data_IF_857056256444
#
_entry.id   IF_857056256444
#
_cell.length_a   1.000
_cell.length_b   1.000
_cell.length_c   1.000
_cell.angle_alpha   90.00
_cell.angle_beta   90.00
_cell.angle_gamma   90.00
#
_symmetry.space_group_name_H-M   'P 1'
#
loop_
_entity.id
_entity.type
_entity.pdbx_description
1 polymer ?
#
# COMPACT_ATOMS: atom_id res chain seq x y z
N UNK A 1 9.02 -18.62 -23.55
CA UNK A 1 9.29 -17.51 -23.10
C UNK A 1 8.82 -16.13 -24.06
N UNK A 2 7.73 -15.54 -24.17
CA UNK A 2 7.18 -15.22 -25.03
C UNK A 2 6.86 -13.79 -24.65
N UNK A 3 7.05 -12.70 -25.49
CA UNK A 3 6.06 -11.60 -24.88
C UNK A 3 4.69 -11.26 -24.25
N UNK A 4 4.16 -11.82 -23.71
CA UNK A 4 3.18 -12.37 -23.13
C UNK A 4 3.26 -11.47 -21.54
N UNK A 5 2.44 -10.34 -21.07
CA UNK A 5 2.49 -10.00 -20.23
C UNK A 5 1.10 -10.50 -19.51
N UNK A 6 1.47 -11.13 -18.04
CA UNK A 6 0.25 -11.04 -17.36
C UNK A 6 0.09 -10.50 -15.94
N UNK A 7 -0.98 -9.97 -15.46
CA UNK A 7 -1.90 -9.49 -14.39
C UNK A 7 -1.35 -10.17 -13.41
N UNK A 8 -0.12 -10.64 -12.71
CA UNK A 8 -0.20 -11.70 -11.28
C UNK A 8 -1.10 -10.58 -10.17
N UNK A 9 -0.76 -9.42 -10.16
CA UNK A 9 -1.34 -8.93 -8.87
C UNK A 9 -2.39 -7.58 -9.40
N UNK A 10 -3.54 -7.52 -9.14
CA UNK A 10 -4.34 -6.79 -9.52
C UNK A 10 -4.70 -5.88 -8.33
N UNK A 11 -4.84 -4.79 -8.21
CA UNK A 11 -5.50 -4.02 -7.24
C UNK A 11 -6.56 -2.64 -7.94
N UNK A 12 -7.59 -3.34 -7.55
CA UNK A 12 -9.10 -2.74 -7.84
C UNK A 12 -9.76 -1.90 -7.14
N UNK A 13 -9.03 -0.55 -6.96
CA UNK A 13 -9.41 0.55 -6.09
C UNK A 13 -11.23 0.91 -5.78
N UNK A 14 -11.68 1.08 -4.49
CA UNK A 14 -12.60 1.92 -4.51
C UNK A 14 -12.97 2.85 -5.30
N UNK A 15 -14.56 3.37 -5.92
CA UNK A 15 -14.57 4.63 -6.80
C UNK A 15 -15.16 5.30 -5.96
N UNK A 16 -15.23 5.63 -4.45
CA UNK A 16 -16.34 5.90 -3.64
C UNK A 16 -15.16 5.99 -1.71
N UNK A 17 -15.68 7.38 -0.94
CA UNK A 17 -15.53 6.58 0.08
C UNK A 17 -16.65 5.74 1.03
N UNK A 18 -17.85 5.99 0.13
CA UNK A 18 -18.87 5.25 0.89
C UNK A 18 -18.37 4.03 0.54
N UNK A 19 -18.47 3.23 -1.12
CA UNK A 19 -17.99 2.06 -0.77
C UNK A 19 -17.00 1.51 0.06
N UNK A 20 -15.81 2.58 0.65
CA UNK A 20 -14.66 2.26 1.21
C UNK A 20 -15.31 1.71 2.88
N UNK A 21 -16.25 2.61 3.43
CA UNK A 21 -17.03 2.71 4.78
C UNK A 21 -17.98 0.92 4.77
N UNK A 22 -18.66 1.11 3.22
CA UNK A 22 -19.72 -0.44 3.31
C UNK A 22 -18.86 -1.64 3.63
N UNK A 23 -17.75 -1.23 2.62
CA UNK A 23 -16.52 -2.46 2.79
C UNK A 23 -16.27 -2.69 3.62
N UNK A 24 -15.44 -1.90 4.62
CA UNK A 24 -15.28 -1.86 6.40
C UNK A 24 -16.31 -2.60 7.29
N UNK A 25 -17.14 -1.94 6.77
CA UNK A 25 -18.84 -2.83 7.47
C UNK A 25 -18.52 -4.47 7.33
N UNK A 26 -18.38 -4.31 6.32
CA UNK A 26 -18.94 -5.97 6.18
C UNK A 26 -17.69 -6.79 6.39
N UNK A 27 -16.85 -6.45 7.32
CA UNK A 27 -15.77 -7.07 8.17
C UNK A 27 -16.37 -6.86 9.60
N UNK A 28 -15.99 -8.83 10.33
CA UNK A 28 -15.95 -8.29 11.74
C UNK A 28 -15.20 -7.14 12.08
N UNK A 29 -15.92 -6.50 13.24
CA UNK A 29 -15.55 -5.13 14.32
C UNK A 29 -15.43 -4.18 12.79
N UNK A 30 -15.95 -4.24 11.97
CA UNK A 30 -16.04 -3.02 11.13
C UNK A 30 -16.75 -1.90 11.47
N UNK A 31 -17.89 -2.55 11.77
CA UNK A 31 -19.16 -1.00 12.25
C UNK A 31 -18.57 -0.72 13.16
N UNK A 32 -17.74 -1.23 14.41
CA UNK A 32 -17.32 -0.37 15.90
C UNK A 32 -15.71 0.17 15.44
N UNK A 33 -15.37 -0.11 14.33
CA UNK A 33 -14.11 0.46 14.05
C UNK A 33 -14.56 2.03 13.33
N UNK A 34 -15.56 1.88 12.26
CA UNK A 34 -16.26 3.16 11.99
C UNK A 34 -16.66 3.80 13.01
N UNK A 35 -17.45 3.64 13.83
CA UNK A 35 -18.05 4.75 15.02
C UNK A 35 -16.88 4.87 15.81
N UNK A 36 -15.83 4.32 16.53
CA UNK A 36 -14.87 4.69 16.73
C UNK A 36 -14.30 5.92 16.39
N UNK A 37 -14.19 5.74 14.74
CA UNK A 37 -13.45 6.77 14.27
C UNK A 37 -14.18 7.93 13.51
N UNK A 38 -15.14 7.78 13.72
CA UNK A 38 -16.08 9.31 14.13
C UNK A 38 -15.84 9.93 14.77
N UNK A 39 -15.75 9.71 15.87
CA UNK A 39 -15.96 10.27 17.22
C UNK A 39 -14.45 11.07 17.39
N UNK A 40 -13.19 10.93 16.32
CA UNK A 40 -12.16 11.63 16.89
C UNK A 40 -11.72 12.06 15.73
N UNK A 41 -12.05 11.63 14.17
CA UNK A 41 -11.97 11.84 13.06
C UNK A 41 -13.27 11.84 11.86
N UNK A 42 -13.07 12.93 10.86
CA UNK A 42 -13.99 13.16 9.57
C UNK A 42 -13.74 11.81 8.71
N UNK A 43 -14.66 11.13 8.16
CA UNK A 43 -14.84 10.08 7.62
C UNK A 43 -14.96 11.07 6.14
N UNK A 44 -13.80 11.25 4.98
CA UNK A 44 -14.15 11.36 3.97
C UNK A 44 -15.05 11.18 3.11
N UNK A 45 -15.71 11.82 2.34
CA UNK A 45 -17.11 11.46 1.37
C UNK A 45 -16.71 11.62 -0.01
N UNK A 46 -17.59 11.51 -1.33
CA UNK A 46 -16.93 12.00 -2.35
C UNK A 46 -16.56 10.77 -3.34
N UNK A 47 -16.48 11.03 -4.88
CA UNK A 47 -16.20 9.94 -5.72
C UNK A 47 -14.35 9.99 -5.27
N UNK A 48 -13.76 8.71 -5.67
CA UNK A 48 -12.51 8.68 -6.13
C UNK A 48 -12.28 8.74 -7.71
N UNK A 49 -11.61 9.36 -8.29
CA UNK A 49 -11.02 9.19 -9.41
C UNK A 49 -9.54 9.63 -9.58
N UNK A 50 -8.97 8.05 -9.33
CA UNK A 50 -7.73 7.61 -9.30
C UNK A 50 -7.62 6.27 -9.74
N UNK A 51 -6.34 6.19 -11.00
CA UNK A 51 -5.76 5.02 -11.45
C UNK A 51 -5.74 3.85 -10.34
N UNK A 52 -5.75 2.23 -10.83
CA UNK A 52 -5.92 1.42 -9.71
C UNK A 52 -4.67 0.85 -9.75
N UNK A 53 -3.82 1.88 -8.82
CA UNK A 53 -2.59 1.31 -8.47
C UNK A 53 -1.73 1.93 -6.65
N UNK A 54 -1.06 1.08 -6.34
CA UNK A 54 -0.52 1.25 -4.76
C UNK A 54 -0.46 3.17 -4.69
N UNK A 55 0.06 4.12 -5.65
CA UNK A 55 0.06 5.56 -5.41
C UNK A 55 -0.92 5.86 -4.88
N UNK A 56 -2.22 5.73 -5.70
CA UNK A 56 -3.50 5.67 -5.35
C UNK A 56 -3.92 5.33 -4.19
N UNK A 57 -3.80 4.31 -3.89
CA UNK A 57 -4.16 3.44 -2.40
C UNK A 57 -3.23 4.61 -1.16
N UNK A 58 -2.32 5.23 -1.64
CA UNK A 58 -1.53 5.81 -0.72
C UNK A 58 -2.28 7.05 -0.45
N UNK A 59 -2.55 7.71 -1.87
CA UNK A 59 -3.95 9.15 -1.59
C UNK A 59 -5.21 8.86 -0.76
N UNK A 60 -5.08 8.02 -1.09
CA UNK A 60 -6.98 7.21 -0.58
C UNK A 60 -6.70 7.09 1.13
N UNK A 61 -5.16 6.68 1.32
CA UNK A 61 -4.93 6.21 3.00
C UNK A 61 -4.85 7.37 3.45
N UNK A 62 -4.29 8.30 3.15
CA UNK A 62 -3.38 10.02 3.17
C UNK A 62 -5.23 10.85 3.42
N UNK A 63 -5.67 10.59 2.54
CA UNK A 63 -7.28 11.23 2.58
C UNK A 63 -8.06 10.76 3.90
N UNK A 64 -7.81 9.54 4.39
CA UNK A 64 -8.72 8.73 5.32
C UNK A 64 -8.09 9.52 6.58
N UNK A 65 -6.57 9.59 6.67
CA UNK A 65 -6.15 9.64 8.08
C UNK A 65 -5.59 11.21 7.82
N UNK A 66 -6.58 12.33 6.97
CA UNK A 66 -6.26 13.24 7.63
C UNK A 66 -4.88 14.26 6.95
N UNK A 67 -3.45 13.66 6.57
CA UNK A 67 -2.79 14.00 6.15
C UNK A 67 -2.05 15.47 5.25
N UNK A 68 -3.59 15.48 4.63
CA UNK A 68 -3.31 16.32 3.51
C UNK A 68 -1.99 16.81 2.10
N UNK A 69 -1.87 15.10 2.14
CA UNK A 69 -0.97 14.63 0.74
C UNK A 69 0.25 14.67 1.67
N UNK A 70 0.43 14.57 3.04
CA UNK A 70 1.80 14.18 3.56
C UNK A 70 1.85 12.94 3.55
N UNK A 71 1.45 11.80 3.45
CA UNK A 71 2.00 10.52 3.66
C UNK A 71 3.17 10.45 2.82
N UNK A 72 3.79 10.49 2.28
CA UNK A 72 4.90 9.87 1.58
C UNK A 72 6.04 10.84 2.28
N UNK A 73 5.62 12.25 2.87
CA UNK A 73 6.78 12.99 3.68
C UNK A 73 7.13 12.43 5.12
N UNK A 74 5.90 11.98 5.52
CA UNK A 74 6.06 11.60 7.02
C UNK A 74 6.91 10.52 7.15
N UNK A 75 6.86 9.63 6.15
CA UNK A 75 7.46 8.32 5.66
C UNK A 75 8.83 8.74 5.51
N UNK A 76 9.08 9.89 4.96
CA UNK A 76 10.62 10.23 4.94
C UNK A 76 10.80 10.88 6.06
N UNK A 77 10.13 11.25 7.21
CA UNK A 77 11.19 12.19 7.95
C UNK A 77 10.63 11.25 9.45
N UNK A 78 10.26 10.10 9.11
CA UNK A 78 10.29 9.27 10.22
C UNK A 78 12.34 8.67 10.16
N UNK A 79 12.41 8.60 12.04
CA UNK A 79 13.44 8.28 12.51
C UNK A 79 13.86 6.69 12.93
N UNK A 80 12.57 6.08 13.18
CA UNK A 80 12.28 5.00 13.55
C UNK A 80 13.21 4.09 12.73
N UNK A 81 13.27 2.76 13.84
CA UNK A 81 14.13 1.86 12.93
C UNK A 81 12.75 0.60 12.54
N UNK A 82 11.55 0.87 12.83
CA UNK A 82 10.51 -0.15 11.98
C UNK A 82 9.04 0.92 12.10
N UNK A 83 8.59 0.87 11.48
CA UNK A 83 7.12 1.25 11.25
C UNK A 83 6.05 0.52 12.25
N UNK A 84 4.72 0.71 12.33
CA UNK A 84 3.49 0.01 12.70
C UNK A 84 3.61 -1.25 11.29
N UNK A 85 2.89 -2.50 11.48
CA UNK A 85 3.09 -3.32 10.75
C UNK A 85 1.46 -3.60 9.64
N UNK A 86 1.46 -2.52 8.61
CA UNK A 86 -0.26 -2.70 7.88
C UNK A 86 -0.15 -3.95 7.33
N UNK A 87 -1.33 -4.29 7.40
CA UNK A 87 -2.24 -5.60 7.09
C UNK A 87 -2.24 -5.87 5.79
N UNK A 88 -1.07 -6.05 4.78
CA UNK A 88 -1.44 -6.33 3.22
C UNK A 88 -1.73 -7.55 3.23
N UNK A 89 -2.70 -7.60 2.32
CA UNK A 89 -2.63 -9.36 1.78
C UNK A 89 -3.64 -9.01 0.67
N UNK A 90 -3.98 -10.48 0.26
CA UNK A 90 -4.23 -10.68 -1.24
C UNK A 90 -5.80 -11.33 -0.32
N UNK A 91 -6.76 -10.70 -1.24
CA UNK A 91 -8.09 -10.97 -1.16
C UNK A 91 -8.15 -12.50 -2.03
N UNK A 92 -7.73 -12.95 -3.05
CA UNK A 92 -7.91 -14.00 -3.74
C UNK A 92 -6.41 -14.49 -4.44
N UNK A 93 -6.41 -15.35 -5.20
CA UNK A 93 -4.90 -15.57 -5.74
C UNK A 93 -4.42 -14.31 -6.87
N UNK A 94 -4.84 -13.65 -7.18
CA UNK A 94 -4.69 -12.13 -8.02
C UNK A 94 -5.00 -11.41 -7.79
N UNK A 95 -5.39 -10.54 -6.68
CA UNK A 95 -6.19 -9.60 -5.86
C UNK A 95 -5.88 -9.09 -4.88
N UNK A 96 -5.78 -7.92 -4.46
CA UNK A 96 -5.28 -7.35 -3.53
C UNK A 96 -5.83 -6.57 -2.72
N UNK A 97 -5.89 -6.83 -1.55
CA UNK A 97 -7.18 -6.71 -0.31
C UNK A 97 -6.71 -4.84 0.23
N UNK A 98 -7.31 -4.34 -0.50
CA UNK A 98 -7.01 -2.96 0.56
C UNK A 98 -7.58 -2.15 1.40
N UNK A 99 -8.82 -3.01 1.61
CA UNK A 99 -10.11 -3.20 2.70
C UNK A 99 -9.23 -3.25 4.11
N UNK A 100 -8.80 -4.80 3.91
CA UNK A 100 -7.12 -4.56 4.88
C UNK A 100 -6.12 -3.59 5.57
N UNK A 101 -5.66 -3.23 4.15
CA UNK A 101 -4.94 -2.12 4.52
C UNK A 101 -5.26 -0.76 5.30
N UNK A 102 -6.31 -0.10 4.68
CA UNK A 102 -7.22 0.70 5.28
C UNK A 102 -7.71 0.53 6.65
N UNK A 103 -8.22 -0.40 6.93
CA UNK A 103 -8.96 -0.96 8.14
C UNK A 103 -7.68 -0.94 9.07
N UNK A 104 -6.38 -1.59 8.63
CA UNK A 104 -5.22 -1.52 9.65
C UNK A 104 -4.91 -0.14 9.57
N UNK A 105 -4.67 0.45 9.05
CA UNK A 105 -4.25 1.91 9.28
C UNK A 105 -5.47 2.70 10.29
N UNK A 106 -5.97 2.82 9.91
CA UNK A 106 -7.30 3.30 10.59
C UNK A 106 -7.29 2.88 12.09
N UNK A 107 -6.99 1.75 12.33
CA UNK A 107 -6.96 0.98 13.93
C UNK A 107 -5.65 1.60 14.76
N UNK A 108 -4.44 1.96 13.61
CA UNK A 108 -3.17 2.71 14.46
C UNK A 108 -3.14 4.12 14.79
N UNK A 109 -4.14 4.70 14.06
CA UNK A 109 -4.59 6.20 13.87
C UNK A 109 -5.21 5.84 15.36
N UNK A 110 -6.52 5.31 15.43
CA UNK A 110 -7.11 5.13 16.86
C UNK A 110 -5.94 5.18 18.05
N UNK A 111 -4.88 3.47 17.57
CA UNK A 111 -4.86 3.62 19.00
C UNK A 111 -3.17 4.43 19.54
N UNK A 112 -3.51 5.53 18.53
CA UNK A 112 -2.15 6.36 19.06
C UNK A 112 -0.98 6.56 18.28
N UNK A 113 -0.94 6.09 17.19
CA UNK A 113 0.35 5.87 16.53
C UNK A 113 0.27 7.03 15.92
N UNK A 114 2.29 7.66 15.31
CA UNK A 114 1.86 9.21 15.23
C UNK A 114 1.91 9.06 13.41
N UNK A 115 1.76 9.76 12.96
CA UNK A 115 1.35 10.18 11.68
C UNK A 115 2.79 9.30 10.84
N UNK A 116 4.02 9.98 11.53
CA UNK A 116 5.17 9.26 10.63
C UNK A 116 5.19 7.78 10.96
N UNK A 117 5.28 7.10 12.07
CA UNK A 117 5.32 5.77 12.08
C UNK A 117 4.48 5.10 11.58
N UNK A 118 2.89 5.83 11.31
CA UNK A 118 1.76 4.61 10.35
C UNK A 118 2.54 4.80 8.75
N UNK A 119 2.98 6.77 8.32
CA UNK A 119 3.62 6.62 7.00
C UNK A 119 4.59 6.03 6.21
N UNK A 120 5.38 5.55 7.64
CA UNK A 120 6.98 4.80 7.11
C UNK A 120 6.42 3.09 7.52
N UNK A 121 5.35 2.67 8.19
CA UNK A 121 5.15 1.32 8.58
C UNK A 121 3.90 1.05 6.84
N UNK A 122 3.04 1.75 6.31
CA UNK A 122 2.58 1.50 5.27
C UNK A 122 3.94 0.91 3.83
N UNK A 123 4.88 2.20 4.30
CA UNK A 123 5.94 1.52 2.83
C UNK A 123 6.60 0.76 3.18
N UNK A 124 6.84 0.31 4.37
CA UNK A 124 7.82 -0.80 5.11
C UNK A 124 7.01 -1.83 4.42
N UNK A 125 5.54 -2.37 5.55
CA UNK A 125 4.83 -3.44 4.86
C UNK A 125 4.53 -3.59 3.33
N UNK A 126 4.42 -2.67 2.48
CA UNK A 126 4.10 -2.57 1.09
C UNK A 126 5.54 -3.76 0.72
N UNK A 127 6.56 -3.30 0.70
CA UNK A 127 8.18 -3.31 0.42
C UNK A 127 8.23 -5.06 1.12
N UNK A 128 7.64 -5.52 2.02
CA UNK A 128 7.25 -6.69 2.89
C UNK A 128 6.10 -7.65 1.91
N UNK A 129 5.44 -6.86 1.79
CA UNK A 129 4.35 -7.49 0.60
C UNK A 129 4.90 -7.77 -0.44
N UNK A 130 5.58 -7.08 -1.22
CA UNK A 130 6.57 -7.35 -2.91
C UNK A 130 7.53 -8.30 -2.51
N UNK A 131 7.79 -8.46 -1.48
CA UNK A 131 8.80 -9.25 -1.58
C UNK A 131 8.14 -10.73 -1.55
N UNK A 132 7.36 -11.31 -0.38
CA UNK A 132 6.95 -11.90 0.13
C UNK A 132 6.05 -12.78 -1.21
N UNK A 133 5.36 -11.63 -2.30
CA UNK A 133 4.30 -11.79 -3.25
C UNK A 133 5.49 -12.66 -4.31
N UNK A 134 6.65 -11.87 -4.86
CA UNK A 134 8.29 -12.07 -5.57
C UNK A 134 8.50 -13.33 -4.85
N UNK A 135 8.61 -13.93 -4.28
CA UNK A 135 8.76 -15.34 -3.95
C UNK A 135 7.90 -16.30 -4.24
N UNK A 136 6.56 -15.74 -3.92
CA UNK A 136 5.01 -16.92 -4.68
C UNK A 136 5.41 -17.27 -6.21
N UNK A 137 5.74 -16.11 -7.39
CA UNK A 137 6.06 -15.90 -8.34
C UNK A 137 7.41 -16.51 -9.00
N UNK A 138 8.23 -16.10 -7.72
CA UNK A 138 9.70 -17.26 -8.17
C UNK A 138 9.10 -18.61 -8.23
N UNK A 139 8.70 -19.08 -7.35
CA UNK A 139 8.19 -20.27 -7.41
C UNK A 139 7.22 -21.03 -8.42
N UNK A 140 6.48 -20.05 -8.90
CA UNK A 140 4.95 -20.73 -9.75
C UNK A 140 6.00 -20.30 -10.79
N UNK A 141 6.61 -19.14 -11.53
CA UNK A 141 7.15 -18.96 -12.72
C UNK A 141 8.58 -18.77 -12.90
N UNK A 142 9.04 -19.50 -12.15
CA UNK A 142 10.72 -19.06 -12.61
C UNK A 142 11.79 -17.97 -12.85
N UNK A 143 10.97 -16.79 -12.11
CA UNK A 143 11.16 -15.52 -12.29
C UNK A 143 12.68 -15.13 -11.72
N UNK A 144 13.35 -14.34 -12.55
CA UNK A 144 14.94 -14.46 -12.10
C UNK A 144 15.21 -12.97 -10.68
N UNK A 145 14.37 -12.55 -11.19
CA UNK A 145 14.36 -10.75 -10.49
C UNK A 145 13.21 -9.99 -10.76
N UNK A 146 13.35 -9.24 -10.13
CA UNK A 146 11.96 -8.06 -9.99
C UNK A 146 12.74 -6.62 -10.29
N UNK A 147 11.60 -6.62 -11.44
CA UNK A 147 11.94 -4.56 -11.71
C UNK A 147 10.59 -3.97 -11.42
N UNK A 148 11.23 -2.38 -10.42
CA UNK A 148 10.09 -1.23 -10.20
C UNK A 148 9.78 -0.75 -11.01
N UNK A 149 8.91 -0.24 -11.09
CA UNK A 149 8.96 1.37 -12.02
C UNK A 149 7.25 1.61 -11.26
N UNK A 150 7.19 3.30 -11.42
CA UNK A 150 6.34 3.96 -11.42
C UNK A 150 6.13 4.78 -9.77
N UNK A 151 5.63 5.98 -10.23
CA UNK A 151 5.50 7.12 -9.10
C UNK A 151 6.14 6.93 -7.46
N UNK A 152 5.22 5.89 -7.02
CA UNK A 152 5.60 5.07 -5.63
C UNK A 152 7.29 5.00 -5.43
N UNK A 153 7.54 4.35 -6.62
CA UNK A 153 8.91 4.25 -6.26
C UNK A 153 10.35 5.18 -6.43
N UNK A 154 9.71 6.87 -7.23
CA UNK A 154 10.14 8.11 -6.98
C UNK A 154 10.85 8.72 -5.34
N UNK A 155 9.42 7.87 -4.89
CA UNK A 155 10.18 8.18 -3.01
C UNK A 155 11.39 7.30 -2.55
N UNK A 156 12.28 8.24 -1.96
CA UNK A 156 13.52 7.01 -1.44
C UNK A 156 13.23 6.04 -0.47
N UNK A 157 12.53 6.17 0.68
CA UNK A 157 11.57 4.99 1.17
C UNK A 157 11.76 4.10 0.84
N UNK A 158 10.67 3.89 0.42
CA UNK A 158 9.98 2.61 -0.42
C UNK A 158 11.00 1.94 -1.87
N UNK A 159 11.66 2.98 -2.35
CA UNK A 159 12.93 2.67 -3.18
C UNK A 159 13.86 1.69 -2.58
N UNK A 160 14.65 2.08 -1.40
CA UNK A 160 15.28 1.29 -0.63
C UNK A 160 14.73 0.19 0.34
N UNK A 161 13.35 0.44 0.73
CA UNK A 161 13.13 -0.84 1.20
C UNK A 161 12.86 -2.18 0.43
N UNK A 162 12.30 -1.56 -0.60
CA UNK A 162 12.11 -2.36 -1.76
C UNK A 162 13.19 -2.92 -2.28
N UNK A 163 14.18 -2.34 -2.73
CA UNK A 163 16.01 -3.16 -2.61
C UNK A 163 16.27 -3.96 -1.76
N UNK A 164 16.14 -3.27 -0.28
CA UNK A 164 16.41 -4.04 0.54
C UNK A 164 15.84 -5.49 0.81
N UNK A 165 14.89 -5.23 0.80
CA UNK A 165 14.06 -6.54 0.90
C UNK A 165 13.77 -8.08 -0.06
N UNK A 166 13.92 -7.08 -1.13
CA UNK A 166 13.78 -8.01 -2.35
C UNK A 166 15.00 -8.32 -2.92
N UNK A 167 16.30 -7.67 -2.56
CA UNK A 167 17.53 -8.60 -3.20
C UNK A 167 18.27 -9.04 -2.35
N UNK A 168 17.53 -9.99 -0.92
CA UNK A 168 18.13 -11.00 -0.57
C UNK A 168 17.66 -12.73 -0.97
N UNK A 169 16.53 -12.55 -2.06
CA UNK A 169 16.26 -13.67 -2.73
C UNK A 169 16.32 -13.33 -4.42
N UNK A 170 16.17 -11.60 -5.01
CA UNK A 170 16.22 -11.95 -6.32
C UNK A 170 17.34 -10.48 -6.87
N UNK A 171 17.55 -10.76 -8.26
CA UNK A 171 18.09 -9.67 -8.74
C UNK A 171 16.86 -8.42 -9.22
N UNK A 172 17.08 -7.56 -7.97
CA UNK A 172 16.07 -6.66 -7.76
C UNK A 172 16.55 -5.23 -8.24
N UNK A 173 16.20 -4.18 -9.64
CA UNK A 173 16.49 -3.51 -10.16
C UNK A 173 15.18 -2.26 -10.43
N UNK A 174 15.86 -1.32 -10.63
CA UNK A 174 14.75 0.12 -11.06
C UNK A 174 14.38 -0.10 -12.61
N UNK A 175 13.00 -0.04 -13.48
CA UNK A 175 13.15 0.11 -14.80
C UNK A 175 14.05 1.34 -15.11
N UNK A 176 14.73 1.00 -16.34
CA UNK A 176 15.56 2.21 -16.70
C UNK A 176 14.53 2.18 -18.45
N UNK A 177 13.96 1.63 -18.87
CA UNK A 177 12.52 2.02 -20.20
C UNK A 177 10.81 2.59 -19.54
N UNK A 178 11.09 2.21 -17.85
CA UNK A 178 9.55 2.84 -17.63
C UNK A 178 9.96 3.81 -16.62
N UNK A 179 9.85 5.24 -16.69
CA UNK A 179 9.80 6.69 -15.59
C UNK A 179 9.53 6.02 -14.35
N UNK A 180 10.15 6.56 -13.11
CA UNK A 180 9.83 6.35 -11.78
C UNK A 180 8.75 7.26 -11.41
N UNK A 181 8.68 8.36 -12.06
CA UNK A 181 7.92 9.70 -12.17
C UNK A 181 6.79 9.50 -13.42
N UNK A 182 5.79 9.68 -13.58
CA UNK A 182 4.68 10.22 -14.85
C UNK A 182 4.61 11.39 -14.76
N UNK A 183 4.84 12.30 -15.40
CA UNK A 183 4.41 13.54 -15.68
C UNK A 183 2.84 13.96 -16.12
#
# INVERSE_FOLDING_TARGET
KGDDEFNMLRINLPKSFDEIWQKISEFDGGDRLLANYQKEYTLPKGSIDLPDNFYSLFMIIDKILGYNGQILNYARDYSGLKGVRIDYKMSSKSEFDWVRAIRSTMSFRLAGADAKNISFGCLESLAFFLSDFGDILKDELECEGMIFSGNLFANPVIANLALKFCNSNYKSKFSGRYPLEID
#
